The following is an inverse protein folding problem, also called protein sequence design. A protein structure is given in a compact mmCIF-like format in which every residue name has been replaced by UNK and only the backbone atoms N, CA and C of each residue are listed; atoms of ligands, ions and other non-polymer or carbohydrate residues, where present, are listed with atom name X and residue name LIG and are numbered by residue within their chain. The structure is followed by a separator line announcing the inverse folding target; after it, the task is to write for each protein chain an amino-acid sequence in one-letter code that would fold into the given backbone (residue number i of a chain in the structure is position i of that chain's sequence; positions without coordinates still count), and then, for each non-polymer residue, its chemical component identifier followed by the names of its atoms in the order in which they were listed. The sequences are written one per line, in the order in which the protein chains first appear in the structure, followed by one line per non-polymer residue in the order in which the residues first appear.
data_IF_324654712748
#
_entry.id   IF_324654712748
#
_cell.length_a   1.000
_cell.length_b   1.000
_cell.length_c   1.000
_cell.angle_alpha   90.00
_cell.angle_beta   90.00
_cell.angle_gamma   90.00
#
_symmetry.space_group_name_H-M   'P 1'
#
loop_
_entity.id
_entity.type
_entity.pdbx_description
1 polymer ?
#
# COMPACT_ATOMS: atom_id res chain seq x y z
N UNK A 1 0.22 5.92 18.50
CA UNK A 1 0.58 6.31 17.30
C UNK A 1 1.93 5.63 16.69
N UNK A 2 2.07 5.06 15.79
CA UNK A 2 3.27 3.90 15.00
C UNK A 2 4.38 5.35 15.39
N UNK A 3 5.78 5.01 15.26
CA UNK A 3 6.85 5.32 15.46
C UNK A 3 6.84 5.38 13.63
N UNK A 4 7.18 6.36 13.10
CA UNK A 4 7.78 6.12 11.44
C UNK A 4 9.09 6.97 11.06
N UNK A 5 10.00 6.27 10.44
CA UNK A 5 11.40 7.12 10.01
C UNK A 5 11.74 6.55 8.31
N UNK A 6 11.91 7.95 7.75
CA UNK A 6 12.55 8.24 6.75
C UNK A 6 13.50 8.97 6.01
N UNK A 7 14.42 8.87 5.82
CA UNK A 7 15.74 9.49 5.24
C UNK A 7 16.00 10.51 6.80
N UNK A 8 16.35 9.95 7.40
CA UNK A 8 16.89 10.43 8.92
C UNK A 8 15.59 11.43 10.05
N UNK A 9 14.47 10.94 9.14
CA UNK A 9 13.59 11.88 9.64
C UNK A 9 12.59 10.85 11.13
N UNK A 10 11.71 11.08 12.02
CA UNK A 10 11.25 10.47 12.68
C UNK A 10 9.84 11.60 12.81
N UNK A 11 8.69 10.66 13.09
CA UNK A 11 7.44 11.08 13.67
C UNK A 11 6.79 11.81 11.81
N UNK A 12 6.82 10.93 10.77
CA UNK A 12 6.88 11.57 9.70
C UNK A 12 5.37 12.04 9.21
N UNK A 13 4.31 11.54 10.41
CA UNK A 13 3.36 12.56 10.42
C UNK A 13 3.41 14.20 10.67
N UNK A 14 4.57 14.50 10.61
CA UNK A 14 4.57 15.80 11.01
C UNK A 14 5.58 16.55 9.53
N UNK A 15 6.00 15.69 9.29
CA UNK A 15 6.65 15.83 7.58
C UNK A 15 5.55 15.80 6.46
N UNK A 16 4.13 15.01 6.49
CA UNK A 16 3.87 14.38 5.24
C UNK A 16 2.38 14.25 4.75
N UNK A 17 2.00 14.14 4.02
CA UNK A 17 0.27 13.94 3.64
C UNK A 17 0.14 12.25 3.48
N UNK A 18 -0.92 11.53 4.52
CA UNK A 18 -1.20 10.10 4.47
C UNK A 18 -2.50 10.22 3.34
N UNK A 19 -2.04 9.09 2.99
CA UNK A 19 -3.60 8.56 1.99
C UNK A 19 -3.43 7.41 2.41
N UNK A 20 -5.06 6.84 2.77
CA UNK A 20 -5.32 5.53 3.11
C UNK A 20 -6.35 4.97 1.71
N UNK A 21 -6.25 3.78 1.49
CA UNK A 21 -6.87 2.84 0.28
C UNK A 21 -7.61 1.84 1.15
N UNK A 22 -8.81 2.02 0.88
CA UNK A 22 -10.06 0.36 1.07
C UNK A 22 -9.29 -0.60 0.23
N UNK A 23 -9.13 -1.77 1.50
CA UNK A 23 -8.12 -2.59 0.36
C UNK A 23 -8.40 -4.02 1.89
N UNK A 24 -8.56 -5.49 1.42
CA UNK A 24 -8.37 -6.26 2.95
C UNK A 24 -7.01 -6.44 3.24
N UNK A 25 -6.38 -6.41 2.52
CA UNK A 25 -5.01 -6.51 2.70
C UNK A 25 -4.48 -8.21 2.11
N UNK A 26 -3.40 -8.39 3.15
CA UNK A 26 -2.89 -9.60 3.00
C UNK A 26 -4.06 -11.18 2.90
N UNK A 27 -4.04 -11.82 2.20
CA UNK A 27 -5.01 -13.12 2.14
C UNK A 27 -4.21 -14.44 2.12
N UNK A 28 -5.20 -15.70 3.21
CA UNK A 28 -4.51 -16.65 3.77
C UNK A 28 -5.40 -17.91 2.80
N UNK A 29 -4.62 -18.63 2.01
CA UNK A 29 -5.16 -19.28 0.75
C UNK A 29 -5.96 -21.20 2.04
N UNK A 30 -6.80 -21.16 2.24
CA UNK A 30 -7.65 -21.83 3.04
C UNK A 30 -8.65 -22.66 2.02
N UNK A 31 -8.59 -24.21 1.86
CA UNK A 31 -9.57 -24.91 1.65
C UNK A 31 -9.78 -24.40 0.22
N UNK A 32 -8.69 -24.29 -0.52
CA UNK A 32 -9.11 -23.71 -1.38
C UNK A 32 -9.76 -22.10 -1.65
N UNK A 33 -10.27 -21.45 -1.05
CA UNK A 33 -10.47 -20.10 -1.09
C UNK A 33 -9.25 -18.82 -0.55
N UNK A 34 -9.23 -18.03 -1.12
CA UNK A 34 -8.64 -16.84 -0.48
C UNK A 34 -9.52 -16.40 0.12
N UNK A 35 -8.64 -15.81 1.70
CA UNK A 35 -9.53 -15.49 2.87
C UNK A 35 -8.55 -14.52 3.45
N UNK A 36 -9.37 -12.96 3.77
CA UNK A 36 -8.67 -12.20 4.74
C UNK A 36 -9.03 -12.20 5.99
N UNK A 37 -7.72 -11.52 6.54
CA UNK A 37 -8.11 -11.49 8.11
C UNK A 37 -9.01 -11.00 8.38
N UNK A 38 -9.93 -10.09 7.99
CA UNK A 38 -11.43 -10.38 8.75
C UNK A 38 -12.25 -11.10 8.77
N UNK A 39 -11.68 -12.47 7.93
CA UNK A 39 -12.65 -13.77 7.49
C UNK A 39 -13.58 -13.77 5.86
N UNK A 40 -13.24 -12.07 5.46
CA UNK A 40 -14.23 -12.61 4.31
C UNK A 40 -13.24 -12.77 3.08
N UNK A 41 -14.35 -13.89 2.78
CA UNK A 41 -13.36 -14.55 1.07
C UNK A 41 -13.55 -13.56 -0.13
N UNK A 42 -12.41 -13.72 -1.04
CA UNK A 42 -11.83 -13.12 -2.08
C UNK A 42 -11.88 -13.80 -3.22
N UNK A 43 -12.85 -13.23 -4.54
CA UNK A 43 -12.76 -14.17 -5.54
C UNK A 43 -11.40 -14.05 -6.10
N UNK A 44 -11.05 -15.23 -6.97
CA UNK A 44 -9.68 -15.54 -7.82
C UNK A 44 -9.06 -13.86 -8.20
N UNK A 45 -10.00 -13.47 -9.13
CA UNK A 45 -9.87 -12.47 -9.66
C UNK A 45 -9.80 -11.16 -9.17
N UNK A 46 -9.87 -11.02 -8.01
CA UNK A 46 -9.62 -9.79 -7.31
C UNK A 46 -8.06 -10.02 -6.16
N UNK A 47 -7.55 -11.46 -6.30
CA UNK A 47 -6.07 -11.44 -5.90
C UNK A 47 -4.99 -11.52 -6.49
N UNK A 48 -3.65 -10.78 -5.89
CA UNK A 48 -2.88 -10.59 -6.56
C UNK A 48 -1.85 -11.52 -6.39
N UNK A 49 -1.10 -12.26 -6.78
CA UNK A 49 0.11 -13.30 -6.17
C UNK A 49 1.12 -12.47 -6.33
N UNK A 50 2.05 -12.71 -5.61
CA UNK A 50 3.32 -11.93 -5.33
C UNK A 50 4.12 -13.39 -5.04
N UNK A 51 5.26 -13.73 -6.16
CA UNK A 51 5.61 -15.11 -6.20
C UNK A 51 7.31 -14.92 -6.52
N UNK A 52 8.07 -14.37 -5.49
CA UNK A 52 9.24 -13.79 -5.61
C UNK A 52 10.33 -14.18 -4.24
N UNK A 53 9.28 -14.59 -3.35
CA UNK A 53 9.80 -15.90 -2.45
C UNK A 53 9.86 -17.28 -2.59
N UNK A 54 10.61 -17.83 -1.44
CA UNK A 54 10.34 -19.07 -1.58
C UNK A 54 8.60 -19.50 -1.46
N UNK A 55 8.25 -18.99 -0.73
CA UNK A 55 6.46 -19.30 -0.93
C UNK A 55 5.89 -18.55 -1.32
N UNK A 56 4.68 -18.23 -2.53
CA UNK A 56 3.91 -16.98 -2.79
C UNK A 56 3.30 -16.23 -1.66
N UNK A 57 2.92 -15.04 -1.56
CA UNK A 57 2.35 -14.82 -1.05
C UNK A 57 0.84 -14.05 -1.69
N UNK A 58 -0.08 -14.01 -0.63
CA UNK A 58 -1.80 -13.39 -1.82
C UNK A 58 -2.02 -12.37 -1.18
N UNK A 59 -2.54 -11.41 -2.03
CA UNK A 59 -3.15 -9.94 -1.56
C UNK A 59 -4.41 -9.70 -2.29
N UNK A 60 -4.93 -8.87 -1.43
CA UNK A 60 -6.32 -8.23 -2.41
C UNK A 60 -6.17 -7.46 -3.54
N UNK A 61 -6.07 -7.39 -4.40
CA UNK A 61 -5.65 -6.28 -5.64
C UNK A 61 -6.31 -5.41 -5.42
N UNK A 62 -5.85 -4.13 -5.11
CA UNK A 62 -6.40 -2.82 -5.85
C UNK A 62 -7.38 -2.76 -7.05
N UNK A 63 -8.82 -1.82 -6.86
CA UNK A 63 -9.36 -1.59 -8.21
C UNK A 63 -8.35 -0.68 -9.33
N UNK A 64 -8.59 -0.71 -10.36
CA UNK A 64 -8.40 -0.02 -11.56
C UNK A 64 -8.48 1.43 -11.08
N UNK A 65 -10.04 1.39 -10.94
CA UNK A 65 -10.71 2.98 -9.98
C UNK A 65 -9.64 3.51 -9.05
N UNK A 66 -9.30 2.64 -8.20
CA UNK A 66 -8.45 3.46 -6.77
C UNK A 66 -6.94 3.69 -7.45
N UNK A 67 -6.45 2.60 -8.64
CA UNK A 67 -4.94 3.45 -9.00
C UNK A 67 -5.06 4.59 -9.93
N UNK A 68 -6.47 4.89 -10.47
CA UNK A 68 -6.53 6.00 -11.26
C UNK A 68 -6.53 7.30 -10.25
N UNK A 69 -7.10 7.06 -9.44
CA UNK A 69 -7.83 7.69 -8.31
C UNK A 69 -6.45 8.52 -7.43
N UNK A 70 -5.74 7.37 -6.95
CA UNK A 70 -4.75 7.54 -6.06
C UNK A 70 -3.52 8.52 -6.93
N UNK A 71 -3.31 8.00 -8.72
CA UNK A 71 -1.89 8.49 -9.40
C UNK A 71 -2.59 9.98 -9.67
N UNK A 72 -3.94 10.53 -9.64
CA UNK A 72 -4.50 11.75 -10.41
C UNK A 72 -4.07 12.88 -8.85
N UNK A 73 -4.76 11.92 -7.43
CA UNK A 73 -4.46 12.82 -6.20
C UNK A 73 -3.03 13.06 -5.86
N UNK A 74 -2.41 11.80 -5.95
CA UNK A 74 -0.39 12.09 -5.79
C UNK A 74 -0.09 13.12 -7.13
N UNK A 75 -0.80 13.38 -8.59
CA UNK A 75 -0.13 14.26 -9.37
C UNK A 75 -0.24 15.34 -8.64
N UNK A 76 -1.53 15.84 -8.36
CA UNK A 76 -1.99 17.18 -7.79
C UNK A 76 -1.17 17.50 -7.23
N UNK A 77 -0.83 16.76 -5.42
CA UNK A 77 0.05 16.98 -4.54
C UNK A 77 1.30 17.32 -4.94
N UNK A 78 1.70 16.59 -6.00
CA UNK A 78 3.19 16.80 -6.26
C UNK A 78 3.58 18.53 -7.04
N UNK A 79 1.99 18.67 -7.34
CA UNK A 79 2.49 20.01 -8.30
C UNK A 79 1.34 21.39 -7.11
N UNK A 80 1.18 20.41 -6.05
CA UNK A 80 0.49 21.87 -5.43
C UNK A 80 1.80 22.08 -4.02
N UNK A 81 2.76 21.24 -3.75
CA UNK A 81 3.64 20.98 -2.21
C UNK A 81 5.01 20.84 -2.93
N UNK A 82 5.90 20.97 -2.07
CA UNK A 82 7.28 20.45 -2.53
C UNK A 82 7.77 18.93 -1.62
N UNK A 83 6.98 18.75 -2.94
CA UNK A 83 6.97 17.15 -2.10
C UNK A 83 8.42 16.48 -3.02
N UNK A 84 8.93 15.26 -2.05
CA UNK A 84 10.13 14.77 -2.80
C UNK A 84 10.04 13.42 -3.06
N UNK A 85 8.74 13.06 -2.17
CA UNK A 85 8.97 11.40 -2.48
C UNK A 85 7.45 10.65 -2.08
N UNK A 86 7.09 9.40 -2.55
CA UNK A 86 6.06 8.73 -2.60
C UNK A 86 6.27 7.61 -1.74
N UNK A 87 5.81 6.98 -0.68
CA UNK A 87 6.34 5.76 0.36
C UNK A 87 5.11 4.72 0.68
N UNK A 88 5.19 3.58 1.16
CA UNK A 88 3.97 2.95 1.08
C UNK A 88 4.20 2.90 2.85
N UNK A 89 3.35 2.59 3.28
CA UNK A 89 3.47 2.60 5.15
C UNK A 89 4.36 1.52 5.59
N UNK A 90 4.59 0.30 4.68
CA UNK A 90 5.33 -0.53 4.93
C UNK A 90 7.65 -0.20 4.74
N UNK A 91 7.26 1.18 3.89
CA UNK A 91 8.53 1.32 3.97
C UNK A 91 9.15 2.21 5.07
N UNK A 92 8.28 2.76 5.49
CA UNK A 92 8.41 3.79 6.72
C UNK A 92 8.08 3.32 8.52
N UNK A 93 7.24 2.43 8.65
CA UNK A 93 6.82 1.80 9.63
C UNK A 93 7.16 0.38 9.71
N UNK A 94 8.39 -0.63 9.90
CA UNK A 94 8.46 -1.45 10.03
C UNK A 94 7.19 -2.78 10.41
N UNK A 95 6.56 -2.46 10.88
CA UNK A 95 5.51 -3.54 11.34
C UNK A 95 4.34 -3.66 10.61
N UNK A 96 3.90 -2.73 10.06
CA UNK A 96 2.68 -2.52 8.55
C UNK A 96 3.70 -3.26 6.84
N UNK A 97 2.17 -4.11 6.88
CA UNK A 97 2.54 -4.31 5.61
C UNK A 97 1.79 -3.80 4.44
N UNK A 98 1.16 -2.54 4.76
CA UNK A 98 0.31 -2.01 3.69
C UNK A 98 1.04 -1.06 3.37
N UNK A 99 1.24 -0.84 1.56
CA UNK A 99 0.02 -1.14 0.89
C UNK A 99 -0.15 -2.84 0.42
N UNK A 100 1.10 -3.16 0.41
CA UNK A 100 1.84 -4.45 0.01
C UNK A 100 2.08 -4.52 -1.83
N UNK A 101 1.92 -5.57 -1.89
CA UNK A 101 2.96 -5.48 -3.10
C UNK A 101 1.86 -5.58 -4.63
N UNK A 102 0.50 -5.53 -4.28
CA UNK A 102 -0.49 -5.28 -5.32
C UNK A 102 -0.50 -3.74 -5.87
N UNK A 103 -0.21 -2.76 -4.58
CA UNK A 103 -0.18 -1.20 -4.86
C UNK A 103 0.61 -1.29 -5.87
N UNK A 104 0.54 -0.39 -6.71
CA UNK A 104 1.16 -0.19 -8.28
C UNK A 104 1.17 1.16 -8.67
N UNK A 105 1.96 2.24 -8.30
CA UNK A 105 1.90 3.18 -8.30
C UNK A 105 3.48 3.89 -9.05
N UNK A 106 3.31 4.99 -9.81
CA UNK A 106 4.35 5.32 -10.81
C UNK A 106 5.29 6.04 -9.28
N UNK A 107 6.27 6.10 -10.08
CA UNK A 107 7.46 6.27 -9.23
C UNK A 107 7.45 7.78 -8.22
N UNK A 108 6.53 7.75 -7.05
CA UNK A 108 6.06 9.15 -6.61
C UNK A 108 6.09 8.92 -5.13
N UNK A 109 6.44 9.66 -4.49
CA UNK A 109 6.59 10.04 -2.91
C UNK A 109 6.59 11.44 -2.17
N UNK A 110 4.86 11.15 -1.24
CA UNK A 110 4.60 12.13 -1.24
C UNK A 110 5.33 12.15 0.72
N UNK A 111 6.46 13.38 0.53
CA UNK A 111 7.05 13.42 1.40
C UNK A 111 8.01 14.78 1.49
N UNK A 112 7.78 15.87 2.20
CA UNK A 112 8.16 16.72 2.28
C UNK A 112 9.07 16.96 3.52
#
# INVERSE_FOLDING_TARGET
MTESSYRGRNELNHYSIGIELDNLGQLRLEGGKFVAECGKEVPVKEVYTEDSGEVPTYWHDYTDVQMRVLNEVCGLLVDTYPIGDIVGHSDVTPRKVDPGPALRVAEWILYY
#
